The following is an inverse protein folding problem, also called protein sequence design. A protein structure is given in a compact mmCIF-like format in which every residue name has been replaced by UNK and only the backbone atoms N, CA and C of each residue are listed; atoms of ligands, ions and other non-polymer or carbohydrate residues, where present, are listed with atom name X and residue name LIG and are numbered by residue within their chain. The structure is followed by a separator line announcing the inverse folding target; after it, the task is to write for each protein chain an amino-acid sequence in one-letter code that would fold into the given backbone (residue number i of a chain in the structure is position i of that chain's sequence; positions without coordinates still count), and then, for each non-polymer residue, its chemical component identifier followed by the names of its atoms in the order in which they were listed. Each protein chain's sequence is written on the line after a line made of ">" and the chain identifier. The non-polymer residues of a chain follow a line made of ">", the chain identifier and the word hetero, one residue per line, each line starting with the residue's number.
data_IF_332290550270
#
_entry.id   IF_332290550270
#
_cell.length_a   1.000
_cell.length_b   1.000
_cell.length_c   1.000
_cell.angle_alpha   90.00
_cell.angle_beta   90.00
_cell.angle_gamma   90.00
#
_symmetry.space_group_name_H-M   'P 1'
#
loop_
_entity.id
_entity.type
_entity.pdbx_description
1 polymer ?
#
# COMPACT_ATOMS: atom_id res chain seq x y z
N UNK A 1 -19.39 -3.67 -6.49
CA UNK A 1 -19.80 -4.78 -5.26
C UNK A 1 -19.18 -5.11 -4.61
N UNK A 2 -19.17 -4.96 -2.98
CA UNK A 2 -18.37 -5.51 -2.11
C UNK A 2 -19.38 -6.82 -1.87
N UNK A 3 -18.32 -7.60 -2.11
CA UNK A 3 -18.79 -8.93 -1.24
C UNK A 3 -18.27 -8.42 0.18
N UNK A 4 -18.63 -8.69 1.35
CA UNK A 4 -18.25 -8.63 2.57
C UNK A 4 -18.35 -10.37 2.65
N UNK A 5 -16.81 -10.81 2.87
CA UNK A 5 -16.71 -11.77 3.76
C UNK A 5 -15.86 -11.28 4.87
N UNK A 6 -15.92 -12.06 6.47
CA UNK A 6 -14.37 -12.21 6.94
C UNK A 6 -14.06 -13.31 6.70
N UNK A 7 -12.63 -13.71 5.78
CA UNK A 7 -12.05 -14.55 5.29
C UNK A 7 -11.05 -15.04 6.27
N UNK A 8 -11.56 -16.51 6.86
CA UNK A 8 -10.58 -17.32 8.02
C UNK A 8 -9.62 -17.40 6.83
N UNK A 9 -8.15 -17.27 7.22
CA UNK A 9 -7.01 -18.43 6.95
C UNK A 9 -6.12 -18.19 8.64
N UNK A 10 -6.92 -19.26 9.39
CA UNK A 10 -6.82 -19.46 11.00
C UNK A 10 -7.28 -18.10 11.61
N UNK A 11 -6.90 -17.47 13.06
CA UNK A 11 -7.76 -16.65 14.09
C UNK A 11 -7.45 -15.34 13.37
N UNK A 12 -7.21 -14.95 12.12
CA UNK A 12 -6.52 -13.75 11.32
C UNK A 12 -7.74 -13.36 10.87
N UNK A 13 -8.07 -11.88 11.22
CA UNK A 13 -10.00 -11.23 10.97
C UNK A 13 -9.17 -10.07 9.72
N UNK A 14 -9.97 -9.94 8.63
CA UNK A 14 -9.66 -9.06 7.43
C UNK A 14 -11.29 -8.84 7.08
N UNK A 15 -11.53 -7.64 6.70
CA UNK A 15 -12.58 -6.80 6.00
C UNK A 15 -12.33 -7.16 4.84
N UNK A 16 -12.91 -7.25 4.19
CA UNK A 16 -12.59 -7.55 2.12
C UNK A 16 -14.05 -6.78 1.90
N UNK A 17 -13.70 -6.94 0.53
CA UNK A 17 -15.05 -6.36 -0.38
C UNK A 17 -14.43 -6.38 -2.05
N UNK A 18 -14.94 -6.24 -3.03
CA UNK A 18 -14.43 -6.60 -4.43
C UNK A 18 -15.05 -5.26 -4.92
N UNK A 19 -14.57 -4.64 -5.93
CA UNK A 19 -14.85 -3.81 -6.97
C UNK A 19 -14.73 -3.52 -8.14
N UNK A 20 -15.53 -3.44 -8.79
CA UNK A 20 -14.61 -3.61 -10.71
C UNK A 20 -14.35 -1.96 -10.81
N UNK A 21 -15.04 -1.13 -10.02
CA UNK A 21 -14.88 0.52 -10.36
C UNK A 21 -14.69 1.16 -9.08
N UNK A 22 -13.94 1.82 -8.86
CA UNK A 22 -13.77 2.56 -7.33
C UNK A 22 -12.70 4.30 -7.63
N UNK A 23 -13.95 5.54 -7.66
CA UNK A 23 -12.94 6.63 -7.68
C UNK A 23 -11.81 6.46 -6.97
N UNK A 24 -10.67 7.52 -7.36
CA UNK A 24 -9.25 7.63 -6.78
C UNK A 24 -9.09 8.68 -5.69
N UNK A 25 -10.54 9.31 -5.95
CA UNK A 25 -10.99 10.05 -4.21
C UNK A 25 -11.58 9.06 -3.54
N UNK A 26 -12.50 8.26 -3.56
CA UNK A 26 -12.70 7.54 -2.68
C UNK A 26 -12.07 6.64 -2.32
N UNK A 27 -10.48 6.09 -3.04
CA UNK A 27 -10.26 4.99 -2.67
C UNK A 27 -9.22 5.77 -1.51
N UNK A 28 -8.48 7.27 -2.21
CA UNK A 28 -7.65 7.96 -1.26
C UNK A 28 -8.07 7.86 0.58
N UNK A 29 -9.76 8.84 0.88
CA UNK A 29 -10.18 7.77 1.87
C UNK A 29 -10.53 7.01 2.51
N UNK A 30 -10.58 5.67 1.66
CA UNK A 30 -10.02 4.33 2.43
C UNK A 30 -8.45 3.78 2.99
N UNK A 31 -7.45 4.57 1.94
CA UNK A 31 -6.71 4.39 2.48
C UNK A 31 -6.12 5.06 3.39
N UNK A 32 -6.70 6.39 3.93
CA UNK A 32 -6.31 6.92 5.01
C UNK A 32 -7.10 6.22 6.16
N UNK A 33 -7.81 5.43 5.78
CA UNK A 33 -8.74 4.71 6.93
C UNK A 33 -7.92 3.05 7.19
N UNK A 34 -6.33 3.29 6.67
CA UNK A 34 -6.11 1.76 6.60
C UNK A 34 -6.63 0.59 5.94
N UNK A 35 -7.20 0.78 4.86
CA UNK A 35 -7.47 -0.47 3.43
C UNK A 35 -6.25 -0.09 2.62
N UNK A 36 -6.40 -1.28 2.13
CA UNK A 36 -5.25 -1.30 0.82
C UNK A 36 -6.19 -2.16 -0.68
N UNK A 37 -5.59 -2.34 -1.34
CA UNK A 37 -6.35 -3.26 -2.72
C UNK A 37 -5.06 -4.12 -2.97
N UNK A 38 -5.95 -5.36 -3.78
CA UNK A 38 -4.88 -6.02 -4.78
C UNK A 38 -6.07 -6.40 -5.68
N UNK A 39 -5.48 -5.87 -7.00
CA UNK A 39 -6.69 -5.76 -7.95
C UNK A 39 -7.72 -5.35 -7.47
N UNK A 40 -8.66 -6.02 -7.98
CA UNK A 40 -10.11 -5.71 -7.68
C UNK A 40 -10.85 -5.85 -6.09
N UNK A 41 -9.91 -6.24 -5.69
CA UNK A 41 -9.49 -6.58 -4.00
C UNK A 41 -9.47 -5.63 -3.13
N UNK A 42 -10.59 -5.09 -2.54
CA UNK A 42 -10.08 -4.03 -1.09
C UNK A 42 -10.10 -4.64 0.06
N UNK A 43 -9.21 -4.47 1.07
CA UNK A 43 -9.12 -5.04 2.25
C UNK A 43 -8.61 -4.07 3.49
N UNK A 44 -9.12 -4.49 4.56
CA UNK A 44 -9.23 -4.01 6.37
C UNK A 44 -8.34 -5.17 6.44
N UNK A 45 -7.19 -4.72 7.37
CA UNK A 45 -6.59 -5.43 7.97
C UNK A 45 -7.17 -5.78 9.27
N UNK A 46 -7.31 -6.63 10.24
CA UNK A 46 -7.62 -6.09 11.70
C UNK A 46 -5.93 -6.49 12.58
N UNK A 47 -5.60 -4.83 12.34
CA UNK A 47 -4.15 -4.62 13.19
C UNK A 47 -4.00 -5.95 14.52
N UNK A 48 -5.03 -5.71 15.49
CA UNK A 48 -5.11 -5.90 16.80
C UNK A 48 -4.89 -7.29 16.67
N UNK A 49 -5.34 -8.15 16.01
CA UNK A 49 -5.72 -9.66 15.96
C UNK A 49 -4.61 -9.89 15.01
N UNK A 50 -3.62 -9.34 13.65
CA UNK A 50 -2.77 -9.93 12.85
C UNK A 50 -1.56 -10.44 14.24
N UNK A 51 -0.92 -11.42 13.67
CA UNK A 51 0.69 -11.78 14.40
C UNK A 51 1.93 -10.54 14.31
N UNK A 52 1.64 -9.39 12.85
CA UNK A 52 2.17 -8.76 12.29
C UNK A 52 1.80 -7.35 11.77
N UNK A 53 1.03 -6.70 13.00
CA UNK A 53 0.52 -5.35 12.77
C UNK A 53 0.57 -4.51 11.51
N UNK A 54 -0.51 -4.22 10.52
CA UNK A 54 0.58 -3.31 9.27
C UNK A 54 -0.11 -2.25 9.48
N UNK A 55 0.60 -1.32 9.54
CA UNK A 55 0.33 0.20 9.97
C UNK A 55 0.68 0.79 8.48
N UNK A 56 -0.71 1.85 8.41
CA UNK A 56 -0.33 2.85 7.50
C UNK A 56 0.68 3.46 7.41
N UNK A 57 1.64 3.76 6.88
CA UNK A 57 2.63 5.27 6.69
C UNK A 57 2.92 5.78 5.33
N UNK A 58 2.78 7.13 5.43
CA UNK A 58 2.93 8.47 4.77
C UNK A 58 3.66 9.63 4.89
N UNK A 59 4.58 10.05 3.81
CA UNK A 59 5.87 11.02 3.86
C UNK A 59 5.54 11.96 3.07
N UNK A 60 5.40 13.44 3.64
CA UNK A 60 5.34 14.86 2.88
C UNK A 60 6.53 14.81 1.89
N UNK A 61 6.16 14.74 0.67
CA UNK A 61 6.94 14.87 -0.63
C UNK A 61 7.86 16.05 -0.74
N UNK A 62 7.56 17.32 -0.33
CA UNK A 62 8.27 18.52 -0.33
C UNK A 62 9.30 18.67 1.26
N UNK A 63 9.01 17.31 2.28
CA UNK A 63 9.44 17.61 3.66
C UNK A 63 10.71 16.42 3.84
N UNK A 64 11.36 15.64 2.55
CA UNK A 64 12.08 14.58 2.20
C UNK A 64 13.57 14.99 3.03
N UNK A 65 14.28 14.38 3.67
CA UNK A 65 15.26 14.43 4.37
C UNK A 65 16.37 13.14 3.49
N UNK A 66 17.00 13.27 2.73
CA UNK A 66 17.70 12.50 2.16
C UNK A 66 18.74 11.85 2.94
N UNK A 67 19.03 10.65 3.33
CA UNK A 67 19.98 9.88 4.10
C UNK A 67 21.23 9.62 3.36
N UNK A 68 22.42 9.63 4.46
CA UNK A 68 23.76 8.95 3.02
C UNK A 68 23.70 7.85 2.03
N UNK A 69 23.11 6.87 2.98
CA UNK A 69 22.99 5.67 2.25
C UNK A 69 21.73 5.64 1.22
N UNK A 70 21.14 6.88 1.25
CA UNK A 70 19.75 7.03 -0.08
C UNK A 70 21.14 7.88 -0.96
N UNK A 71 21.53 8.65 -0.75
CA UNK A 71 22.23 9.95 -1.77
C UNK A 71 23.54 8.45 -2.52
N UNK A 72 24.07 7.56 -2.03
CA UNK A 72 25.21 7.00 -2.12
C UNK A 72 24.33 5.90 -3.33
N UNK A 73 23.31 5.52 -3.22
CA UNK A 73 22.55 4.34 -4.56
C UNK A 73 21.86 5.45 -5.73
N UNK A 74 21.35 6.21 -5.43
CA UNK A 74 21.44 7.30 -6.17
C UNK A 74 23.08 7.56 -7.30
N UNK A 75 23.83 7.65 -6.35
CA UNK A 75 25.05 7.78 -7.17
C UNK A 75 25.71 7.26 -7.43
N UNK A 76 25.79 5.83 -6.98
CA UNK A 76 25.96 4.43 -7.46
C UNK A 76 25.94 4.20 -8.83
N UNK A 77 24.24 3.89 -9.04
CA UNK A 77 23.57 4.04 -10.33
C UNK A 77 23.46 4.96 -11.19
N UNK A 78 23.71 6.62 -11.01
CA UNK A 78 24.25 7.27 -12.27
C UNK A 78 25.37 6.86 -12.93
N UNK A 79 26.67 6.87 -11.52
CA UNK A 79 27.89 6.35 -12.16
C UNK A 79 27.97 4.98 -13.30
N UNK A 80 27.00 3.89 -13.14
CA UNK A 80 27.13 3.01 -13.62
C UNK A 80 26.11 3.68 -15.39
N UNK A 81 25.36 4.38 -15.13
CA UNK A 81 24.31 4.64 -16.22
C UNK A 81 25.63 5.27 -17.12
N UNK A 82 25.84 6.42 -16.19
CA UNK A 82 26.47 7.30 -17.57
C UNK A 82 28.14 6.82 -17.62
N UNK A 83 28.61 6.22 -16.97
CA UNK A 83 30.03 5.59 -17.14
C UNK A 83 30.89 6.56 -16.78
N UNK A 84 32.06 6.16 -16.76
CA UNK A 84 33.01 6.96 -16.29
C UNK A 84 34.08 7.98 -17.75
N UNK A 85 33.96 7.50 -18.99
CA UNK A 85 34.44 7.93 -20.14
C UNK A 85 33.72 9.15 -20.24
N UNK A 86 32.01 9.07 -20.12
CA UNK A 86 31.05 9.89 -20.81
C UNK A 86 31.54 11.09 -19.48
N UNK A 87 31.34 11.25 -18.25
CA UNK A 87 31.66 11.17 -17.12
C UNK A 87 33.07 12.80 -17.06
N UNK A 88 34.13 11.92 -17.39
CA UNK A 88 34.98 12.58 -18.00
C UNK A 88 35.40 14.05 -19.03
N UNK A 89 34.64 12.65 -20.27
CA UNK A 89 34.51 13.56 -21.39
C UNK A 89 32.81 14.98 -21.44
N UNK A 90 32.01 14.59 -20.74
CA UNK A 90 30.94 15.58 -20.32
C UNK A 90 31.55 16.76 -19.61
N UNK A 91 32.74 16.31 -18.84
CA UNK A 91 33.32 17.55 -17.53
C UNK A 91 34.21 18.54 -18.41
N UNK A 92 34.57 18.47 -19.69
CA UNK A 92 35.20 19.01 -20.59
C UNK A 92 34.24 19.83 -21.60
N UNK A 93 33.38 18.98 -21.83
CA UNK A 93 32.55 19.76 -22.86
C UNK A 93 31.68 20.45 -22.05
N UNK A 94 31.06 20.10 -21.47
CA UNK A 94 30.12 20.61 -20.60
C UNK A 94 30.85 21.31 -18.58
N UNK A 95 31.74 22.48 -18.38
CA UNK A 95 31.82 22.38 -17.37
C UNK A 95 31.05 22.70 -16.42
N UNK A 96 30.32 23.00 -15.50
CA UNK A 96 29.66 23.34 -14.28
C UNK A 96 30.30 24.79 -13.78
N UNK A 97 29.96 25.90 -13.55
CA UNK A 97 30.01 26.89 -13.30
C UNK A 97 30.77 26.80 -12.01
N UNK A 98 31.33 27.28 -11.37
CA UNK A 98 31.81 27.24 -9.83
C UNK A 98 30.93 27.15 -8.65
N UNK A 99 29.76 27.81 -9.24
CA UNK A 99 28.96 28.19 -7.78
C UNK A 99 28.18 26.31 -8.12
N UNK A 100 27.39 26.42 -9.64
CA UNK A 100 27.09 24.80 -9.63
C UNK A 100 28.27 23.81 -9.31
N UNK A 101 28.88 23.71 -9.31
CA UNK A 101 29.99 22.54 -8.55
C UNK A 101 29.76 22.39 -7.19
N UNK A 102 29.86 23.66 -6.56
CA UNK A 102 29.62 24.12 -5.11
C UNK A 102 28.71 23.75 -4.90
N UNK A 103 27.30 24.22 -4.93
CA UNK A 103 26.12 23.49 -4.79
C UNK A 103 26.20 22.09 -5.11
N UNK A 104 26.28 21.43 -5.53
CA UNK A 104 26.35 19.98 -6.19
C UNK A 104 27.35 19.38 -4.82
N UNK A 105 28.63 19.82 -4.51
CA UNK A 105 29.21 19.28 -3.18
C UNK A 105 28.79 19.22 -1.80
N UNK A 106 27.61 20.39 -1.43
CA UNK A 106 27.52 21.09 -0.68
C UNK A 106 25.79 20.49 -0.66
N UNK A 107 25.21 20.21 -1.09
CA UNK A 107 23.64 20.08 -1.43
C UNK A 107 23.26 18.52 -2.01
N UNK A 108 22.21 17.86 -1.96
CA UNK A 108 21.21 17.16 -2.26
C UNK A 108 20.05 17.38 -2.97
N UNK A 109 19.97 18.19 -4.38
CA UNK A 109 18.33 18.07 -4.91
C UNK A 109 18.06 16.75 -5.22
N UNK A 110 16.92 16.56 -4.66
CA UNK A 110 15.88 15.24 -4.97
C UNK A 110 16.23 15.23 -6.56
N UNK A 111 15.31 16.30 -7.13
CA UNK A 111 14.92 16.02 -8.77
C UNK A 111 16.24 16.21 -9.46
N UNK A 112 17.32 17.05 -9.31
CA UNK A 112 18.28 17.10 -10.07
C UNK A 112 19.08 15.58 -10.05
N UNK A 113 18.97 14.51 -9.29
CA UNK A 113 20.29 13.72 -8.73
C UNK A 113 19.44 12.85 -9.16
N UNK A 114 18.09 12.81 -8.84
CA UNK A 114 17.23 11.42 -9.72
C UNK A 114 16.88 10.95 -10.51
N UNK A 115 16.87 11.96 -11.75
CA UNK A 115 16.76 12.47 -13.47
C UNK A 115 18.22 12.61 -13.71
N UNK A 116 19.45 12.55 -13.26
CA UNK A 116 20.50 12.69 -13.94
C UNK A 116 20.92 12.13 -15.06
N UNK A 117 20.91 10.67 -14.62
CA UNK A 117 21.04 9.03 -15.37
C UNK A 117 19.63 9.16 -16.47
N UNK A 118 18.86 10.00 -16.54
CA UNK A 118 17.58 9.38 -17.50
C UNK A 118 18.02 10.34 -18.80
N UNK A 119 17.90 9.40 -19.93
CA UNK A 119 18.57 9.63 -21.13
C UNK A 119 17.90 11.06 -21.90
N UNK A 120 16.60 11.73 -21.23
CA UNK A 120 16.03 12.87 -21.69
C UNK A 120 17.09 14.07 -20.81
N UNK A 121 17.95 13.78 -19.91
CA UNK A 121 19.14 14.44 -19.45
C UNK A 121 20.25 14.82 -19.48
N UNK A 122 20.41 13.53 -20.71
CA UNK A 122 21.80 13.36 -20.59
C UNK A 122 22.43 14.34 -22.06
N UNK A 123 23.50 15.11 -22.00
CA UNK A 123 23.89 15.74 -23.10
C UNK A 123 24.94 14.93 -24.08
N UNK A 124 24.37 14.60 -24.78
CA UNK A 124 25.43 14.12 -25.78
C UNK A 124 25.66 14.95 -27.23
N UNK A 125 27.10 14.91 -27.51
CA UNK A 125 27.82 13.86 -27.17
C UNK A 125 28.85 14.42 -26.01
N UNK A 126 29.28 13.48 -25.24
CA UNK A 126 29.40 12.18 -25.82
C UNK A 126 28.40 11.15 -25.10
N UNK A 127 28.41 10.00 -25.46
CA UNK A 127 27.23 8.86 -25.37
C UNK A 127 27.74 8.40 -23.71
N UNK A 128 26.50 8.40 -23.06
CA UNK A 128 26.75 7.58 -21.63
C UNK A 128 26.85 6.21 -22.36
N UNK A 129 27.36 4.97 -20.74
CA UNK A 129 27.66 3.84 -21.53
C UNK A 129 26.03 2.81 -21.46
N UNK A 130 25.08 3.29 -21.04
CA UNK A 130 23.57 3.04 -20.62
C UNK A 130 22.57 3.59 -21.48
N UNK A 131 21.25 3.73 -22.05
CA UNK A 131 20.43 4.34 -22.11
C UNK A 131 19.51 3.95 -21.14
N UNK A 132 19.32 4.78 -19.95
CA UNK A 132 18.59 4.57 -19.06
C UNK A 132 16.90 5.54 -19.26
N UNK A 133 15.77 4.82 -19.44
CA UNK A 133 14.75 5.63 -19.58
C UNK A 133 13.65 5.30 -18.34
N UNK A 134 12.83 5.78 -18.11
CA UNK A 134 11.32 5.76 -16.87
C UNK A 134 10.19 6.30 -17.47
N UNK A 135 9.19 5.88 -18.12
CA UNK A 135 8.11 6.00 -18.21
C UNK A 135 6.52 5.39 -17.16
N UNK A 136 5.62 6.28 -17.30
CA UNK A 136 4.66 6.19 -16.66
C UNK A 136 3.51 5.73 -17.41
N UNK A 137 2.97 4.13 -17.32
CA UNK A 137 2.40 3.07 -18.39
C UNK A 137 1.58 3.12 -18.13
N UNK A 138 0.28 2.75 -18.48
CA UNK A 138 -1.00 1.96 -18.38
C UNK A 138 -0.33 0.59 -17.38
N UNK A 139 -1.40 0.34 -16.41
CA UNK A 139 -0.92 -0.73 -15.67
C UNK A 139 -1.67 -2.08 -16.64
N UNK A 140 -2.19 -2.14 -17.59
CA UNK A 140 -2.15 -3.15 -18.05
C UNK A 140 -1.29 -4.04 -18.47
N UNK A 141 -1.71 -5.51 -18.06
CA UNK A 141 -0.41 -6.85 -18.66
C UNK A 141 0.13 -6.49 -19.66
N UNK A 142 1.52 -6.84 -20.10
CA UNK A 142 2.47 -7.32 -21.25
C UNK A 142 2.94 -8.50 -20.83
N UNK A 143 3.87 -8.87 -21.98
CA UNK A 143 4.66 -10.02 -21.26
C UNK A 143 6.18 -9.68 -21.02
N UNK A 144 6.12 -8.81 -21.45
CA UNK A 144 7.34 -7.73 -21.04
C UNK A 144 7.88 -7.28 -19.47
N UNK A 145 6.45 -7.06 -18.88
CA UNK A 145 6.12 -6.60 -17.14
C UNK A 145 6.33 -7.93 -16.78
N UNK A 146 5.24 -8.91 -17.35
CA UNK A 146 5.21 -10.30 -16.52
C UNK A 146 6.81 -10.89 -16.42
N UNK A 147 7.82 -10.40 -17.32
CA UNK A 147 8.96 -11.44 -17.41
C UNK A 147 9.91 -10.56 -16.34
N UNK A 148 9.95 -9.30 -15.88
CA UNK A 148 10.31 -8.79 -14.71
C UNK A 148 9.57 -9.53 -13.21
N UNK A 149 8.00 -8.99 -13.45
CA UNK A 149 7.67 -10.06 -12.41
C UNK A 149 7.86 -11.68 -11.83
N UNK A 150 8.03 -12.45 -12.81
CA UNK A 150 9.02 -13.50 -12.93
C UNK A 150 10.28 -14.17 -12.43
N UNK A 151 11.05 -13.36 -12.97
CA UNK A 151 12.04 -12.85 -12.23
C UNK A 151 12.18 -12.43 -10.53
N UNK A 152 11.61 -11.76 -10.79
CA UNK A 152 10.81 -11.12 -9.40
C UNK A 152 10.84 -12.08 -8.18
N UNK A 153 9.75 -12.72 -8.66
CA UNK A 153 8.77 -13.77 -7.81
C UNK A 153 10.13 -15.07 -7.28
N UNK A 154 11.04 -15.40 -8.66
CA UNK A 154 11.80 -16.33 -8.49
C UNK A 154 13.21 -16.20 -7.53
N UNK A 155 13.42 -15.01 -7.75
CA UNK A 155 15.02 -15.00 -7.52
C UNK A 155 14.79 -13.93 -5.86
N UNK A 156 13.79 -13.00 -6.05
CA UNK A 156 13.82 -11.98 -4.52
C UNK A 156 12.91 -13.01 -3.55
N UNK A 157 11.83 -13.52 -4.28
CA UNK A 157 10.67 -14.06 -3.24
C UNK A 157 10.90 -15.54 -3.23
N UNK A 158 11.31 -15.95 -4.31
CA UNK A 158 11.98 -17.78 -3.92
C UNK A 158 10.97 -18.53 -4.55
N UNK A 159 9.34 -17.78 -4.83
CA UNK A 159 8.07 -18.34 -4.80
C UNK A 159 8.69 -19.88 -6.26
N UNK A 160 8.13 -20.72 -5.88
CA UNK A 160 8.23 -21.69 -7.03
C UNK A 160 7.57 -21.91 -8.18
N UNK A 161 7.94 -22.26 -8.78
CA UNK A 161 7.69 -22.27 -10.63
C UNK A 161 5.87 -22.21 -10.81
N UNK A 162 5.24 -23.16 -10.06
CA UNK A 162 4.00 -23.81 -10.09
C UNK A 162 3.27 -22.38 -9.66
N UNK A 163 3.65 -21.29 -9.16
CA UNK A 163 2.73 -20.62 -7.85
C UNK A 163 3.02 -18.98 -8.81
N UNK A 164 4.03 -18.94 -9.80
CA UNK A 164 3.99 -17.95 -10.92
C UNK A 164 3.37 -17.62 -12.31
N UNK A 165 2.71 -17.53 -12.01
CA UNK A 165 1.39 -17.68 -13.30
C UNK A 165 1.30 -15.84 -14.05
N UNK A 166 0.84 -15.89 -15.18
CA UNK A 166 0.42 -14.96 -15.55
C UNK A 166 -0.68 -14.36 -15.44
N UNK A 167 -1.79 -15.30 -14.80
CA UNK A 167 -3.03 -14.81 -14.52
C UNK A 167 -2.99 -14.40 -13.19
N UNK A 168 -1.89 -14.84 -12.08
CA UNK A 168 -1.95 -14.18 -10.88
C UNK A 168 -1.06 -12.81 -11.11
N UNK A 169 -0.56 -11.97 -11.80
CA UNK A 169 0.09 -10.99 -12.34
C UNK A 169 -0.98 -10.04 -12.78
N UNK A 170 -2.03 -11.11 -13.80
CA UNK A 170 -2.84 -10.13 -14.02
C UNK A 170 -3.54 -9.50 -12.95
N UNK A 171 -4.12 -10.68 -12.22
CA UNK A 171 -5.33 -10.00 -10.87
C UNK A 171 -4.89 -9.14 -10.01
N UNK A 172 -2.95 -9.57 -9.82
CA UNK A 172 -2.69 -9.08 -8.59
C UNK A 172 -2.29 -7.43 -8.65
N UNK A 173 -1.75 -7.27 -10.07
CA UNK A 173 -1.02 -6.04 -10.39
C UNK A 173 -1.72 -4.82 -11.73
N UNK A 174 -2.23 -5.79 -12.42
CA UNK A 174 -3.10 -5.36 -13.58
C UNK A 174 -4.55 -5.09 -13.86
N UNK A 175 -5.21 -5.67 -12.88
CA UNK A 175 -6.62 -5.22 -12.81
C UNK A 175 -6.93 -4.23 -11.77
N UNK A 176 -6.81 -3.04 -12.00
CA UNK A 176 -7.16 -1.96 -10.59
C UNK A 176 -8.47 -1.55 -11.12
N UNK A 177 -9.28 -1.22 -10.12
CA UNK A 177 -10.44 -0.38 -10.41
C UNK A 177 -10.34 0.65 -10.56
N UNK A 178 -9.36 1.17 -10.37
CA UNK A 178 -8.98 2.54 -10.20
C UNK A 178 -8.78 3.62 -11.61
N UNK A 179 -10.10 3.78 -12.21
CA UNK A 179 -10.15 4.55 -13.63
C UNK A 179 -8.69 5.61 -13.92
N UNK A 180 -8.21 5.47 -14.78
CA UNK A 180 -7.22 6.98 -14.94
C UNK A 180 -7.37 7.67 -15.70
N UNK A 181 -7.56 8.87 -15.00
CA UNK A 181 -8.06 10.59 -15.57
C UNK A 181 -7.09 11.63 -15.35
N UNK A 182 -7.37 12.80 -16.20
CA UNK A 182 -6.86 13.61 -15.94
C UNK A 182 -7.50 14.88 -14.85
N UNK A 183 -6.76 15.61 -13.71
CA UNK A 183 -7.26 16.39 -13.16
C UNK A 183 -6.72 17.35 -13.13
N UNK A 184 -7.41 19.19 -12.47
CA UNK A 184 -6.55 19.72 -12.35
C UNK A 184 -6.91 20.22 -10.34
N UNK A 185 -6.24 20.01 -9.96
CA UNK A 185 -5.98 20.47 -8.41
C UNK A 185 -5.32 21.15 -7.93
N UNK A 186 -5.48 22.56 -7.26
CA UNK A 186 -4.75 23.64 -6.81
C UNK A 186 -4.11 24.31 -8.37
N UNK A 187 -4.86 24.37 -9.31
CA UNK A 187 -4.36 24.69 -10.17
C UNK A 187 -3.29 23.84 -11.16
N UNK A 188 -2.68 22.96 -10.96
CA UNK A 188 -1.81 21.76 -11.05
C UNK A 188 -2.54 20.57 -12.17
N UNK A 189 -2.21 20.33 -13.08
CA UNK A 189 -2.65 18.86 -13.95
C UNK A 189 -2.20 18.15 -12.93
N UNK A 190 -2.51 16.76 -12.81
CA UNK A 190 -2.63 15.63 -11.71
C UNK A 190 -3.21 14.69 -12.63
N UNK A 191 -2.52 13.93 -12.89
CA UNK A 191 -2.79 12.41 -13.52
C UNK A 191 -3.39 11.59 -12.32
N UNK A 192 -4.42 10.68 -12.84
CA UNK A 192 -4.90 9.88 -11.63
C UNK A 192 -5.60 8.51 -12.03
N UNK A 193 -5.51 7.78 -11.13
CA UNK A 193 -5.60 6.03 -11.47
C UNK A 193 -4.80 4.97 -11.23
N UNK A 194 -4.21 4.23 -11.83
CA UNK A 194 -3.38 3.06 -11.80
C UNK A 194 -2.53 3.05 -12.67
N UNK A 195 -1.01 3.48 -12.62
CA UNK A 195 -0.15 2.74 -13.83
C UNK A 195 0.85 2.29 -13.03
N UNK A 196 1.89 1.75 -14.29
CA UNK A 196 3.21 1.04 -14.43
C UNK A 196 4.26 2.02 -14.36
N UNK A 197 5.09 2.43 -13.49
CA UNK A 197 6.11 3.03 -13.77
C UNK A 197 7.55 1.92 -13.97
N UNK A 198 7.50 2.17 -15.59
CA UNK A 198 8.75 1.33 -15.95
C UNK A 198 9.64 1.74 -16.27
N UNK A 199 11.05 0.86 -15.42
CA UNK A 199 12.37 1.62 -15.91
C UNK A 199 13.35 0.96 -16.94
N UNK A 200 13.26 1.14 -17.77
CA UNK A 200 14.39 0.49 -18.89
C UNK A 200 15.88 0.95 -19.31
N UNK A 201 16.73 0.14 -19.24
CA UNK A 201 18.06 -0.19 -19.44
C UNK A 201 18.59 -0.81 -20.73
N UNK A 202 18.74 -0.12 -21.81
CA UNK A 202 19.10 -0.41 -22.76
C UNK A 202 18.07 -1.10 -23.59
N UNK A 203 17.17 -0.13 -23.62
CA UNK A 203 15.32 -0.52 -24.03
C UNK A 203 15.05 -1.81 -23.46
N UNK A 204 15.56 -2.17 -22.46
CA UNK A 204 14.99 -3.76 -21.52
C UNK A 204 14.75 -3.04 -20.49
N UNK A 205 13.43 -3.67 -20.28
CA UNK A 205 12.73 -3.42 -19.19
C UNK A 205 13.75 -3.94 -17.48
N UNK A 206 14.06 -3.54 -16.83
CA UNK A 206 14.55 -4.08 -15.56
C UNK A 206 13.81 -3.83 -14.32
N UNK A 207 12.64 -2.83 -14.27
CA UNK A 207 11.98 -2.93 -13.24
C UNK A 207 10.36 -2.33 -13.64
N UNK A 208 9.65 -2.48 -12.34
CA UNK A 208 8.29 -1.75 -12.56
C UNK A 208 7.61 -1.52 -11.35
N UNK A 209 7.37 -0.14 -10.92
CA UNK A 209 6.84 0.40 -10.42
C UNK A 209 5.28 0.40 -10.11
N UNK A 210 4.34 -0.34 -9.75
CA UNK A 210 2.80 -0.58 -9.58
C UNK A 210 2.40 0.75 -8.40
N UNK A 211 1.64 1.55 -9.41
CA UNK A 211 1.31 3.08 -8.53
C UNK A 211 -0.10 3.54 -8.58
N UNK A 212 -0.71 3.72 -7.29
CA UNK A 212 -1.95 4.54 -7.43
C UNK A 212 -1.67 5.69 -7.68
N UNK A 213 -1.69 6.37 -8.58
CA UNK A 213 -1.81 8.17 -8.37
C UNK A 213 -3.26 8.46 -7.76
N UNK A 214 -3.45 9.20 -6.72
CA UNK A 214 -4.99 9.59 -6.27
C UNK A 214 -4.69 11.31 -5.66
N UNK A 215 -5.48 12.05 -5.63
CA UNK A 215 -5.92 13.00 -5.47
C UNK A 215 -4.61 14.16 -4.99
N UNK A 216 -4.48 13.17 -3.65
CA UNK A 216 -3.04 14.21 -2.99
C UNK A 216 -1.65 13.16 -3.06
N UNK A 217 -1.94 12.05 -3.51
CA UNK A 217 -0.76 10.64 -3.11
C UNK A 217 -0.20 10.27 -4.38
N UNK A 218 0.74 9.82 -4.47
CA UNK A 218 1.50 8.57 -4.99
C UNK A 218 1.45 7.87 -3.66
N UNK A 219 0.92 6.74 -4.00
CA UNK A 219 0.85 5.02 -3.17
C UNK A 219 0.98 3.96 -4.35
N UNK A 220 2.20 3.72 -3.36
CA UNK A 220 3.04 2.31 -3.99
C UNK A 220 2.70 1.64 -3.33
N UNK A 221 2.14 0.50 -4.41
CA UNK A 221 1.52 -0.73 -4.40
C UNK A 221 2.30 -1.48 -4.37
N UNK A 222 3.07 -2.06 -5.34
CA UNK A 222 4.40 -3.11 -5.66
C UNK A 222 4.84 -2.45 -6.23
N UNK A 223 6.92 -2.80 -5.81
CA UNK A 223 7.63 -2.66 -7.11
C UNK A 223 8.61 -3.77 -7.22
N UNK A 224 8.53 -4.19 -8.64
CA UNK A 224 9.57 -5.62 -9.08
C UNK A 224 10.41 -5.13 -9.89
N UNK A 225 11.23 -5.73 -9.59
CA UNK A 225 13.09 -5.25 -10.38
C UNK A 225 13.16 -7.06 -11.01
N UNK A 226 14.08 -6.89 -12.28
CA UNK A 226 15.13 -7.78 -12.44
C UNK A 226 16.29 -8.07 -12.07
N UNK A 227 16.89 -9.53 -11.92
CA UNK A 227 18.38 -9.53 -10.98
C UNK A 227 19.36 -8.75 -11.23
N UNK A 228 19.41 -8.42 -12.77
CA UNK A 228 20.45 -7.48 -13.04
C UNK A 228 21.02 -6.39 -12.81
N UNK A 229 19.56 -5.95 -12.15
CA UNK A 229 19.42 -4.21 -11.35
C UNK A 229 20.14 -4.49 -9.98
N UNK A 230 20.03 -5.74 -9.10
CA UNK A 230 19.93 -5.75 -8.27
C UNK A 230 20.99 -5.19 -7.30
N UNK A 231 22.35 -5.45 -7.61
CA UNK A 231 23.47 -4.75 -6.74
C UNK A 231 23.15 -3.07 -6.81
N UNK A 232 22.10 -2.76 -7.39
CA UNK A 232 22.35 -1.12 -7.49
C UNK A 232 21.14 -0.12 -6.52
N UNK A 233 20.21 -1.46 -5.73
CA UNK A 233 19.55 -0.91 -4.78
C UNK A 233 17.87 -0.64 -5.05
N UNK A 234 17.48 -1.24 -6.23
CA UNK A 234 16.62 -0.65 -7.44
C UNK A 234 15.03 -0.14 -6.37
N UNK A 235 15.04 -0.87 -5.22
CA UNK A 235 13.84 -0.63 -4.34
C UNK A 235 13.92 0.74 -3.75
N UNK A 236 15.34 1.43 -3.43
CA UNK A 236 15.21 2.28 -3.01
C UNK A 236 15.72 3.38 -3.72
N UNK A 237 16.04 3.66 -5.34
CA UNK A 237 15.80 3.81 -6.43
C UNK A 237 14.11 4.43 -6.77
N UNK A 238 13.72 3.27 -6.85
CA UNK A 238 12.09 3.29 -7.18
C UNK A 238 11.61 4.31 -5.95
N UNK A 239 11.51 4.24 -4.67
CA UNK A 239 11.03 5.03 -3.91
C UNK A 239 11.69 6.44 -4.15
N UNK A 240 12.44 6.67 -4.12
CA UNK A 240 13.13 7.57 -4.39
C UNK A 240 12.81 8.94 -5.93
N UNK A 241 12.82 7.98 -6.41
CA UNK A 241 11.84 8.23 -8.30
C UNK A 241 10.68 8.19 -8.05
N UNK A 242 9.32 7.68 -6.95
CA UNK A 242 7.94 7.88 -6.54
C UNK A 242 7.76 9.12 -5.91
N UNK A 243 8.84 9.55 -5.20
CA UNK A 243 8.57 10.96 -4.32
C UNK A 243 8.73 11.93 -4.95
N UNK A 244 10.21 11.89 -6.18
CA UNK A 244 10.29 12.61 -7.07
C UNK A 244 9.26 12.75 -8.16
N UNK A 245 7.85 12.12 -8.24
CA UNK A 245 7.14 12.18 -9.16
C UNK A 245 5.83 12.81 -8.03
N UNK A 246 6.05 12.49 -7.13
CA UNK A 246 4.71 13.04 -5.96
C UNK A 246 5.16 14.65 -6.37
N UNK A 247 6.45 15.46 -5.60
CA UNK A 247 7.07 16.65 -5.72
C UNK A 247 6.55 16.92 -7.31
N UNK A 248 7.01 16.58 -8.68
CA UNK A 248 7.00 16.87 -9.93
C UNK A 248 5.72 17.39 -9.97
N UNK A 249 4.52 16.36 -9.54
CA UNK A 249 3.14 16.64 -10.20
C UNK A 249 2.35 17.35 -9.46
N UNK A 250 2.87 17.16 -8.16
CA UNK A 250 2.00 18.38 -6.78
C UNK A 250 1.25 17.07 -6.41
N UNK A 251 1.59 15.67 -5.96
CA UNK A 251 0.57 15.03 -4.49
C UNK A 251 1.42 15.58 -3.62
N UNK A 252 0.76 15.88 -2.60
CA UNK A 252 1.71 16.42 -0.80
C UNK A 252 2.44 14.77 -0.41
N UNK A 253 1.44 13.92 -0.75
CA UNK A 253 1.90 12.39 -0.20
C UNK A 253 2.57 11.71 -0.72
N UNK A 254 3.63 10.60 -0.18
CA UNK A 254 3.90 9.53 -1.10
C UNK A 254 3.41 8.39 0.17
N UNK A 255 2.61 7.71 -0.15
CA UNK A 255 2.47 6.30 0.53
C UNK A 255 3.22 5.07 0.22
N UNK A 256 4.09 4.86 1.41
CA UNK A 256 4.99 3.53 1.50
C UNK A 256 4.16 2.08 0.97
N UNK A 257 3.14 2.01 1.34
CA UNK A 257 1.93 0.91 1.28
C UNK A 257 1.88 0.74 2.73
N UNK A 258 2.09 -0.87 3.12
CA UNK A 258 2.01 -1.28 4.47
C UNK A 258 3.05 -1.06 5.73
N UNK A 259 3.49 -0.89 6.51
CA UNK A 259 4.59 -0.73 7.65
C UNK A 259 4.70 -1.48 8.43
N UNK A 260 5.25 -2.36 8.64
CA UNK A 260 5.56 -3.90 9.80
C UNK A 260 6.50 -3.69 10.53
N UNK A 261 6.58 -3.32 11.31
CA UNK A 261 7.84 -2.75 12.65
C UNK A 261 8.52 -3.60 12.75
N UNK A 262 8.21 -5.37 13.07
CA UNK A 262 8.28 -6.34 13.57
C UNK A 262 9.11 -7.15 12.10
N UNK A 263 8.51 -6.76 10.73
CA UNK A 263 9.05 -7.19 9.86
C UNK A 263 10.75 -6.37 9.26
N UNK A 264 11.45 -6.81 9.26
CA UNK A 264 12.66 -6.15 8.82
C UNK A 264 12.84 -6.16 7.42
N UNK A 265 12.31 -6.94 6.81
CA UNK A 265 12.25 -6.63 5.07
C UNK A 265 10.87 -5.15 4.97
N UNK A 266 10.46 -4.99 5.90
CA UNK A 266 9.17 -3.98 5.64
C UNK A 266 9.49 -2.61 6.64
N UNK A 267 10.62 -2.80 8.04
CA UNK A 267 11.40 -1.63 8.59
C UNK A 267 11.79 -0.58 7.85
N UNK A 268 12.79 -0.77 6.58
CA UNK A 268 12.96 0.28 5.93
C UNK A 268 12.10 1.20 5.46
N UNK A 269 10.89 0.77 4.93
CA UNK A 269 9.94 1.90 4.89
C UNK A 269 9.59 3.38 5.72
N UNK A 270 10.13 2.97 7.05
CA UNK A 270 10.13 3.84 8.05
C UNK A 270 11.55 4.74 8.10
N UNK A 271 12.59 4.40 7.18
CA UNK A 271 13.69 4.91 6.88
C UNK A 271 13.55 6.28 6.09
N UNK A 272 13.06 6.66 5.02
CA UNK A 272 12.49 7.78 4.60
C UNK A 272 11.84 8.67 6.09
N UNK A 273 12.31 10.25 5.74
CA UNK A 273 11.92 11.35 6.80
C UNK A 273 11.75 12.22 6.32
N UNK A 274 10.75 12.85 6.80
CA UNK A 274 10.04 12.74 8.25
C UNK A 274 8.48 11.56 7.65
N UNK A 275 8.49 10.86 8.04
CA UNK A 275 7.15 9.69 8.04
C UNK A 275 5.94 9.68 8.86
N UNK A 276 4.93 9.63 8.86
CA UNK A 276 3.80 9.99 9.91
C UNK A 276 3.32 8.23 9.62
N UNK A 277 2.55 8.04 10.75
CA UNK A 277 2.11 6.69 11.02
C UNK A 277 0.82 6.96 11.11
N UNK A 278 -0.15 5.88 10.39
CA UNK A 278 -1.92 6.32 10.64
C UNK A 278 -1.99 5.48 12.06
N UNK A 279 -2.58 5.86 12.91
CA UNK A 279 -3.38 5.51 14.05
C UNK A 279 -4.57 4.45 13.97
N UNK A 280 -4.57 3.43 14.38
CA UNK A 280 -5.66 2.51 13.32
C UNK A 280 -7.12 2.47 14.28
N UNK A 281 -6.96 2.84 15.60
CA UNK A 281 -8.69 3.63 16.00
C UNK A 281 -9.34 4.98 15.69
N UNK A 282 -8.27 6.13 15.91
CA UNK A 282 -8.45 7.29 14.94
C UNK A 282 -8.25 7.24 13.91
N UNK A 283 -7.60 7.07 13.40
CA UNK A 283 -6.83 7.37 11.85
C UNK A 283 -6.59 9.11 12.26
N UNK A 284 -5.71 9.30 12.76
CA UNK A 284 -5.05 10.64 12.97
C UNK A 284 -3.72 10.38 12.58
N UNK A 285 -2.83 11.07 12.01
CA UNK A 285 -1.31 11.08 11.87
C UNK A 285 -0.45 11.60 12.93
N UNK A 286 0.18 10.69 13.58
CA UNK A 286 1.17 10.66 13.95
C UNK A 286 2.62 11.00 13.71
N UNK A 287 3.56 11.36 13.94
CA UNK A 287 5.16 11.62 13.51
C UNK A 287 6.20 9.96 13.97
N UNK A 288 6.29 9.26 12.89
CA UNK A 288 7.11 8.10 12.92
C UNK A 288 8.13 8.10 13.49
N UNK A 289 8.61 9.19 14.35
CA UNK A 289 9.84 9.30 15.11
C UNK A 289 10.58 8.32 16.41
N UNK A 290 11.54 8.63 16.72
CA UNK A 290 12.10 7.66 17.68
C UNK A 290 11.36 7.49 18.82
N UNK A 291 10.42 8.03 19.46
CA UNK A 291 9.91 8.03 20.54
C UNK A 291 8.42 6.40 20.08
N UNK A 292 7.90 6.93 19.01
CA UNK A 292 7.10 5.94 18.28
C UNK A 292 7.92 4.55 17.97
N UNK A 293 8.33 4.82 17.70
CA UNK A 293 9.56 3.59 16.79
C UNK A 293 9.63 2.74 18.41
N UNK A 294 10.11 3.22 19.57
CA UNK A 294 10.62 2.83 20.96
C UNK A 294 9.13 2.45 21.43
N UNK A 295 8.34 2.61 21.42
CA UNK A 295 6.74 2.03 21.64
C UNK A 295 6.73 1.16 20.78
N UNK A 296 6.69 1.21 19.60
CA UNK A 296 6.54 -0.28 18.63
C UNK A 296 7.42 -1.41 18.93
N UNK A 297 8.76 -1.31 19.69
CA UNK A 297 9.51 -1.89 20.12
C UNK A 297 8.79 -2.79 21.39
N UNK A 298 8.03 -2.37 21.99
CA UNK A 298 7.68 -2.93 23.17
C UNK A 298 6.30 -3.73 22.68
N UNK A 299 5.13 -2.72 22.19
CA UNK A 299 3.87 -3.21 22.30
C UNK A 299 3.65 -4.44 20.70
N UNK A 300 3.01 -5.19 20.89
CA UNK A 300 2.59 -5.94 19.63
C UNK A 300 1.78 -5.12 18.79
N UNK A 301 0.69 -4.43 19.59
CA UNK A 301 -0.29 -3.44 18.66
C UNK A 301 -0.18 -1.66 19.50
N UNK A 302 -0.36 -1.05 18.61
CA UNK A 302 -0.17 0.59 19.42
C UNK A 302 -1.51 1.44 18.65
N UNK A 303 -2.15 2.25 19.75
CA UNK A 303 -2.52 2.42 18.99
C UNK A 303 -2.41 4.07 19.42
N UNK A 304 -1.74 5.22 19.04
CA UNK A 304 -1.27 6.86 19.96
C UNK A 304 -2.38 6.90 21.15
N UNK A 305 -3.97 6.94 20.04
CA UNK A 305 -5.30 7.72 20.41
C UNK A 305 -5.54 7.06 21.43
N UNK A 306 -5.36 5.65 21.83
CA UNK A 306 -5.57 4.82 23.08
C UNK A 306 -4.89 5.04 23.99
N UNK A 307 -3.82 5.16 23.92
CA UNK A 307 -2.52 5.50 24.96
C UNK A 307 -2.52 6.78 25.82
N UNK A 308 -2.99 7.73 24.79
CA UNK A 308 -3.20 9.19 25.28
C UNK A 308 -4.54 9.42 26.14
N UNK A 309 -5.62 8.55 25.94
CA UNK A 309 -6.78 8.42 26.64
C UNK A 309 -6.86 7.79 27.52
N UNK A 310 -5.64 6.99 28.61
CA UNK A 310 -5.20 6.35 29.24
C UNK A 310 -5.74 4.67 28.99
N UNK A 311 -5.98 4.40 28.24
CA UNK A 311 -6.57 3.12 27.78
C UNK A 311 -5.24 2.15 27.80
N UNK A 312 -5.39 1.17 28.57
CA UNK A 312 -4.01 0.16 28.48
C UNK A 312 -4.32 -1.15 27.28
N UNK A 313 -3.29 -0.78 26.65
CA UNK A 313 -3.60 -1.36 24.76
C UNK A 313 -3.41 -2.86 25.06
N UNK A 314 -2.91 -2.99 26.90
CA UNK A 314 -1.79 -4.75 26.66
C UNK A 314 -2.67 -5.69 27.38
N UNK A 315 -3.95 -5.02 28.10
CA UNK A 315 -4.50 -6.16 28.86
C UNK A 315 -6.43 -7.15 28.25
N UNK A 316 -6.02 -6.93 26.81
CA UNK A 316 -7.37 -7.94 26.19
C UNK A 316 -6.63 -8.94 25.86
N UNK A 317 -6.17 -10.03 26.32
CA UNK A 317 -5.75 -11.55 26.15
C UNK A 317 -4.76 -12.46 27.46
N UNK A 318 -5.14 -11.61 28.43
CA UNK A 318 -4.58 -12.51 29.84
C UNK A 318 -5.99 -13.24 30.31
N UNK A 319 -7.04 -13.42 29.87
CA UNK A 319 -8.25 -13.62 30.70
C UNK A 319 -8.60 -14.92 30.64
N UNK A 320 -7.53 -15.26 29.55
CA UNK A 320 -8.07 -16.78 28.71
C UNK A 320 -7.00 -17.69 28.51
N UNK A 321 -6.37 -17.92 29.44
CA UNK A 321 -5.20 -18.93 29.85
C UNK A 321 -4.31 -18.97 30.89
N UNK A 322 -5.17 -20.01 32.42
CA UNK A 322 -4.23 -20.42 33.34
C UNK A 322 -3.94 -21.64 32.91
N UNK A 323 -3.40 -22.25 32.33
CA UNK A 323 -2.54 -23.37 33.63
C UNK A 323 -1.25 -24.15 32.52
N UNK A 324 -0.35 -24.04 33.14
CA UNK A 324 1.09 -24.88 32.94
C UNK A 324 2.76 -23.90 32.22
N UNK A 325 3.46 -23.59 32.88
CA UNK A 325 5.10 -23.26 32.65
C UNK A 325 5.52 -24.79 32.95
N UNK A 326 6.11 -24.62 31.50
CA UNK A 326 7.69 -25.80 31.15
C UNK A 326 8.94 -24.99 30.23
N UNK A 327 10.13 -25.32 31.33
CA UNK A 327 11.30 -24.35 31.05
C UNK A 327 12.18 -24.30 29.65
N UNK A 328 12.53 -23.14 29.22
CA UNK A 328 13.91 -22.92 28.33
C UNK A 328 14.60 -23.86 27.40
N UNK A 329 14.98 -22.91 26.13
CA UNK A 329 16.45 -22.80 25.76
C UNK A 329 16.83 -21.96 24.45
N UNK A 330 17.46 -21.11 24.75
CA UNK A 330 18.21 -20.38 23.39
C UNK A 330 18.63 -21.60 22.60
N UNK A 331 18.62 -20.74 20.96
CA UNK A 331 19.56 -21.04 20.24
C UNK A 331 19.20 -20.42 18.89
N UNK A 332 20.23 -19.70 18.82
CA UNK A 332 20.61 -18.39 17.66
C UNK A 332 20.93 -19.24 16.21
N UNK A 333 20.25 -19.70 15.41
CA UNK A 333 20.72 -19.60 13.86
C UNK A 333 19.59 -18.65 12.91
N UNK A 334 20.37 -18.10 11.93
CA UNK A 334 19.54 -17.24 11.23
C UNK A 334 18.14 -18.22 10.12
N UNK A 335 17.33 -17.82 10.12
CA UNK A 335 16.07 -18.25 9.20
C UNK A 335 15.52 -17.33 8.05
N UNK A 336 15.87 -17.45 6.96
CA UNK A 336 15.97 -16.77 6.05
C UNK A 336 14.06 -17.25 5.48
N UNK A 337 14.00 -16.25 4.35
CA UNK A 337 12.59 -16.27 3.98
C UNK A 337 11.31 -16.68 4.86
N UNK A 338 10.35 -15.29 5.25
CA UNK A 338 8.71 -15.31 4.65
C UNK A 338 8.24 -13.70 4.80
N UNK A 339 8.66 -13.96 3.31
CA UNK A 339 7.31 -12.42 2.80
C UNK A 339 6.25 -13.58 2.83
N UNK A 340 5.10 -13.44 4.17
CA UNK A 340 4.11 -13.89 3.55
C UNK A 340 2.90 -13.10 2.47
N UNK A 341 3.02 -13.36 1.52
CA UNK A 341 2.03 -13.50 0.51
C UNK A 341 0.72 -12.27 0.44
N UNK A 342 1.29 -11.47 -0.16
CA UNK A 342 -0.22 -10.18 -0.66
C UNK A 342 -0.88 -11.02 -1.51
N UNK A 343 -0.76 -12.39 -1.86
CA UNK A 343 -1.37 -13.13 -3.15
C UNK A 343 -2.05 -14.56 -2.70
N UNK A 344 -1.70 -15.23 -1.59
CA UNK A 344 -2.02 -16.37 -1.03
C UNK A 344 -3.36 -17.00 -0.39
N UNK A 345 -4.24 -16.98 -1.71
CA UNK A 345 -5.52 -17.97 -0.92
C UNK A 345 -4.89 -19.62 -0.95
N UNK A 346 -4.34 -19.88 0.20
CA UNK A 346 -3.85 -21.39 0.02
C UNK A 346 -5.17 -22.12 0.71
N UNK A 347 -5.18 -23.12 0.24
CA UNK A 347 -6.14 -24.35 0.36
C UNK A 347 -5.46 -25.15 1.79
N UNK A 348 -6.29 -25.48 2.88
CA UNK A 348 -5.89 -26.50 3.21
C UNK A 348 -4.37 -26.30 4.28
N UNK A 349 -3.91 -26.80 5.61
CA UNK A 349 -3.53 -28.14 6.77
C UNK A 349 -4.07 -27.61 8.02
N UNK A 350 -4.65 -29.03 8.69
CA UNK A 350 -4.94 -28.55 9.86
C UNK A 350 -3.92 -28.07 10.79
N UNK A 351 -4.21 -27.43 11.99
CA UNK A 351 -3.73 -27.44 12.98
C UNK A 351 -5.36 -27.51 14.39
N UNK A 352 -5.16 -28.37 15.06
CA UNK A 352 -5.92 -28.90 16.22
C UNK A 352 -5.79 -27.45 17.20
N UNK A 353 -6.55 -26.15 16.72
CA UNK A 353 -6.72 -25.23 17.68
C UNK A 353 -8.27 -24.80 17.51
N UNK A 354 -9.03 -24.29 19.23
CA UNK A 354 -10.20 -23.89 18.69
C UNK A 354 -10.62 -22.82 17.97
N UNK A 355 -11.80 -23.18 17.00
CA UNK A 355 -11.71 -21.63 16.15
C UNK A 355 -12.91 -20.67 16.52
N UNK A 356 -12.87 -19.64 15.97
CA UNK A 356 -13.09 -18.00 16.91
C UNK A 356 -14.70 -18.37 16.59
N UNK A 357 -15.64 -18.19 17.81
CA UNK A 357 -16.55 -18.46 18.06
C UNK A 357 -17.77 -18.21 17.49
N UNK A 358 -17.94 -17.09 16.30
CA UNK A 358 -19.12 -16.93 15.45
C UNK A 358 -18.37 -16.40 14.38
N UNK A 359 -18.86 -16.89 12.77
CA UNK A 359 -18.19 -16.00 11.89
C UNK A 359 -19.66 -15.58 11.23
N UNK A 360 -20.96 -15.44 12.07
CA UNK A 360 -22.31 -15.01 11.53
C UNK A 360 -22.12 -13.88 12.26
N UNK A 361 -21.28 -12.89 13.84
CA UNK A 361 -21.73 -11.86 14.14
C UNK A 361 -21.01 -10.91 13.46
N UNK A 362 -21.91 -9.74 13.57
CA UNK A 362 -21.30 -8.39 12.75
C UNK A 362 -19.90 -7.60 12.67
N UNK A 363 -19.71 -7.26 11.62
CA UNK A 363 -18.67 -6.67 12.21
C UNK A 363 -18.42 -5.52 13.14
N UNK A 364 -19.56 -4.72 13.50
CA UNK A 364 -19.44 -3.36 14.20
C UNK A 364 -19.78 -3.87 15.67
N UNK A 365 -20.16 -5.50 15.94
CA UNK A 365 -20.14 -6.30 17.09
C UNK A 365 -18.77 -6.74 17.33
N UNK A 366 -17.70 -6.49 16.87
CA UNK A 366 -16.55 -6.90 16.91
C UNK A 366 -15.47 -5.40 17.71
N UNK A 367 -14.37 -6.09 18.33
CA UNK A 367 -13.59 -4.86 18.60
C UNK A 367 -12.27 -5.01 17.68
N UNK A 368 -12.63 -4.79 16.62
CA UNK A 368 -11.77 -4.59 15.39
C UNK A 368 -11.10 -2.92 15.34
N UNK A 369 -9.97 -2.86 15.28
CA UNK A 369 -9.46 -1.51 15.13
C UNK A 369 -10.17 -0.30 14.47
N UNK A 370 -10.79 1.02 14.43
CA UNK A 370 -11.17 1.92 13.73
C UNK A 370 -12.55 1.47 13.02
N UNK A 371 -12.92 0.64 13.37
CA UNK A 371 -14.71 0.06 13.18
C UNK A 371 -15.67 1.18 14.00
N UNK A 372 -16.55 1.71 13.52
CA UNK A 372 -17.84 2.18 13.94
C UNK A 372 -18.83 1.05 14.91
N UNK A 373 -18.67 1.26 16.15
CA UNK A 373 -19.52 0.35 17.01
C UNK A 373 -21.15 0.42 16.32
N UNK A 374 -21.73 -0.02 16.97
CA UNK A 374 -23.54 -0.05 16.85
C UNK A 374 -23.79 1.21 17.08
N UNK A 375 -23.72 1.98 18.06
CA UNK A 375 -24.22 3.27 18.63
C UNK A 375 -23.79 4.41 17.52
N UNK A 376 -22.23 4.25 17.50
CA UNK A 376 -21.67 4.85 16.61
C UNK A 376 -22.23 5.19 15.34
N UNK A 377 -22.36 3.71 14.95
CA UNK A 377 -23.16 3.69 13.09
C UNK A 377 -24.30 4.18 13.26
N UNK A 378 -25.11 4.09 13.95
CA UNK A 378 -26.60 4.31 14.89
C UNK A 378 -26.71 6.05 14.60
N UNK A 379 -25.76 7.05 15.21
CA UNK A 379 -25.85 7.90 15.52
C UNK A 379 -25.04 8.86 14.08
N UNK A 380 -24.18 8.53 13.67
CA UNK A 380 -23.46 8.94 12.72
C UNK A 380 -23.69 8.69 11.18
N UNK A 381 -24.35 7.74 10.65
CA UNK A 381 -24.32 7.09 9.79
C UNK A 381 -26.15 7.15 10.01
N UNK A 382 -26.79 8.05 8.24
CA UNK A 382 -28.00 8.02 7.61
C UNK A 382 -27.99 6.39 6.82
N UNK A 383 -28.31 5.67 7.92
CA UNK A 383 -28.05 3.80 6.62
C UNK A 383 -29.18 4.26 5.76
N UNK A 384 -30.65 4.52 6.04
CA UNK A 384 -31.75 4.45 5.44
C UNK A 384 -32.03 5.34 3.79
N UNK A 385 -30.75 6.08 3.76
CA UNK A 385 -30.10 6.98 2.53
C UNK A 385 -29.50 6.66 1.85
N UNK A 386 -28.70 5.04 2.18
CA UNK A 386 -27.74 4.98 1.28
C UNK A 386 -28.13 4.62 -0.21
N UNK A 387 -27.68 5.24 -1.19
CA UNK A 387 -27.93 5.65 -2.59
C UNK A 387 -27.14 4.04 -3.22
N UNK A 388 -28.34 3.12 -3.87
CA UNK A 388 -28.39 1.60 -4.45
C UNK A 388 -28.35 1.53 -5.63
N UNK A 389 -27.79 1.42 -6.92
CA UNK A 389 -28.19 0.94 -8.05
C UNK A 389 -28.64 -0.62 -8.33
N UNK A 390 -29.71 -0.68 -8.64
CA UNK A 390 -30.10 -1.77 -9.18
C UNK A 390 -30.77 -2.00 -10.26
N UNK A 391 -29.58 -3.03 -11.20
CA UNK A 391 -30.07 -2.61 -12.59
C UNK A 391 -29.17 -1.22 -13.43
N UNK A 392 -30.65 -0.54 -13.56
CA UNK A 392 -31.01 0.98 -14.26
C UNK A 392 -31.29 1.49 -13.34
N UNK A 393 -32.26 1.82 -12.16
CA UNK A 393 -32.49 2.04 -11.14
C UNK A 393 -31.95 2.56 -9.66
N UNK A 394 -31.85 4.00 -9.92
CA UNK A 394 -31.66 4.35 -8.77
C UNK A 394 -32.60 4.60 -7.35
N UNK A 395 -32.19 3.85 -6.22
CA UNK A 395 -32.94 3.89 -5.06
C UNK A 395 -32.06 4.01 -3.70
N UNK A 396 -32.71 4.62 -2.75
CA UNK A 396 -31.83 4.58 -1.65
C UNK A 396 -32.37 3.39 -0.60
N UNK A 397 -31.71 3.09 0.26
CA UNK A 397 -31.94 1.50 1.24
C UNK A 397 -33.07 1.54 1.66
N UNK A 398 -33.82 2.21 2.41
CA UNK A 398 -35.53 2.53 2.58
C UNK A 398 -36.20 2.41 1.58
N UNK A 399 -35.70 2.15 0.49
CA UNK A 399 -36.93 1.58 -0.58
C UNK A 399 -36.69 -0.15 -0.82
N UNK A 400 -35.90 -0.59 0.00
CA UNK A 400 -35.84 -2.18 -0.20
C UNK A 400 -36.85 -2.71 0.36
N UNK A 401 -37.51 -3.75 -0.07
CA UNK A 401 -38.89 -4.44 0.85
C UNK A 401 -38.60 -4.89 1.84
N UNK A 402 -36.70 -5.30 2.26
CA UNK A 402 -37.15 -5.74 3.80
C UNK A 402 -36.15 -4.82 4.68
N UNK A 403 -35.96 -3.82 4.17
CA UNK A 403 -34.73 -2.87 4.83
C UNK A 403 -35.36 -2.60 6.68
N UNK A 404 -36.36 -2.32 6.59
CA UNK A 404 -37.13 -1.90 7.81
C UNK A 404 -37.69 -3.64 8.50
N UNK A 405 -37.69 -4.50 8.06
CA UNK A 405 -37.64 -6.02 8.49
C UNK A 405 -36.30 -6.52 9.44
N UNK A 406 -35.13 -6.41 8.62
CA UNK A 406 -34.21 -6.58 8.11
C UNK A 406 -33.59 -6.84 9.51
N UNK A 407 -33.05 -7.74 10.41
CA UNK A 407 -32.10 -7.57 11.72
C UNK A 407 -30.70 -6.76 11.11
N UNK A 408 -30.19 -5.28 11.65
CA UNK A 408 -29.06 -5.27 11.74
C UNK A 408 -28.10 -5.88 11.77
N UNK A 409 -27.81 -6.82 13.17
CA UNK A 409 -26.98 -7.68 13.70
C UNK A 409 -26.93 -9.43 12.47
N UNK A 410 -27.78 -9.31 12.25
CA UNK A 410 -27.49 -10.82 10.79
C UNK A 410 -26.56 -10.36 9.93
N UNK A 411 -25.54 -10.59 10.03
CA UNK A 411 -24.64 -9.95 8.38
C UNK A 411 -25.01 -10.97 7.16
N UNK A 412 -26.05 -11.46 7.24
CA UNK A 412 -26.54 -12.04 6.12
C UNK A 412 -27.82 -11.02 5.34
N UNK A 413 -28.07 -10.68 6.46
CA UNK A 413 -29.38 -9.39 5.98
C UNK A 413 -28.93 -8.20 4.95
N UNK A 414 -29.90 -7.95 4.49
CA UNK A 414 -29.42 -6.61 3.32
C UNK A 414 -28.69 -5.81 4.28
N UNK A 415 -29.34 -5.31 5.20
CA UNK A 415 -29.47 -4.34 6.52
C UNK A 415 -27.95 -4.25 7.27
N UNK A 416 -27.50 -5.71 7.40
CA UNK A 416 -26.34 -6.24 8.10
C UNK A 416 -25.59 -5.73 7.37
N UNK A 417 -25.49 -6.48 6.00
CA UNK A 417 -23.98 -6.42 5.01
C UNK A 417 -23.69 -4.78 4.77
N UNK A 418 -24.91 -3.48 4.49
CA UNK A 418 -24.86 -2.61 4.19
C UNK A 418 -24.50 -1.55 5.91
N UNK A 419 -24.89 -2.39 7.10
CA UNK A 419 -24.25 -1.65 8.21
C UNK A 419 -22.86 -1.90 8.20
N UNK A 420 -22.50 -3.65 8.20
CA UNK A 420 -20.92 -3.75 8.07
C UNK A 420 -19.85 -3.01 7.32
N UNK A 421 -20.26 -2.46 6.03
CA UNK A 421 -19.67 -1.87 4.71
C UNK A 421 -19.99 -0.84 5.17
N UNK A 422 -21.10 0.03 5.78
CA UNK A 422 -20.89 1.41 6.29
C UNK A 422 -20.16 1.91 7.22
N UNK A 423 -19.58 1.01 8.98
CA UNK A 423 -19.05 0.74 9.69
C UNK A 423 -17.72 0.56 9.34
N UNK A 424 -17.11 -0.10 8.77
CA UNK A 424 -15.78 -0.20 8.23
C UNK A 424 -15.31 0.78 7.23
N UNK A 425 -16.20 1.45 6.54
CA UNK A 425 -15.91 2.30 5.71
C UNK A 425 -15.98 4.02 5.98
N UNK A 426 -16.36 3.64 7.20
CA UNK A 426 -16.72 5.19 8.41
C UNK A 426 -17.85 6.02 7.77
N UNK A 427 -17.68 7.14 8.45
CA UNK A 427 -19.42 8.64 8.21
C UNK A 427 -19.07 9.04 6.75
N UNK A 428 -17.78 9.72 6.56
CA UNK A 428 -17.99 10.28 5.70
C UNK A 428 -17.84 9.63 3.86
N UNK A 429 -17.22 8.67 4.13
CA UNK A 429 -16.98 7.43 3.20
C UNK A 429 -18.62 6.61 2.82
N UNK A 430 -19.13 6.12 3.93
CA UNK A 430 -20.68 5.62 3.38
C UNK A 430 -21.36 7.08 3.12
N UNK A 431 -21.38 8.14 3.42
CA UNK A 431 -22.92 8.75 2.41
C UNK A 431 -22.06 9.07 1.08
N UNK A 432 -20.84 8.69 0.01
CA UNK A 432 -20.49 8.74 -0.80
C UNK A 432 -20.88 7.01 -1.54
N UNK A 433 -20.80 6.40 -1.12
CA UNK A 433 -20.78 4.91 -1.80
C UNK A 433 -22.12 5.01 -2.43
N UNK A 434 -22.07 4.58 -3.61
CA UNK A 434 -23.06 3.91 -4.69
C UNK A 434 -22.71 2.42 -4.82
N UNK A 435 -23.89 1.81 -3.91
CA UNK A 435 -23.87 0.35 -4.18
C UNK A 435 -24.20 -0.33 -5.53
N UNK A 436 -24.34 -1.32 -6.31
CA UNK A 436 -24.20 -1.82 -7.03
C UNK A 436 -24.52 -3.41 -7.22
N UNK A 437 -25.60 -3.48 -7.89
CA UNK A 437 -26.19 -4.76 -7.53
C UNK A 437 -25.56 -6.36 -7.89
N UNK A 438 -25.38 -7.38 -8.47
CA UNK A 438 -24.33 -8.08 -8.82
C UNK A 438 -24.88 -8.21 -10.44
N UNK A 439 -24.11 -8.34 -11.35
CA UNK A 439 -24.48 -9.19 -12.69
C UNK A 439 -24.62 -10.24 -12.16
N UNK A 440 -25.52 -11.03 -11.80
CA UNK A 440 -25.84 -12.65 -11.78
C UNK A 440 -25.86 -12.65 -13.38
N UNK A 441 -24.40 -13.38 -13.74
CA UNK A 441 -24.36 -14.03 -15.08
C UNK A 441 -24.98 -15.44 -14.94
N UNK A 442 -26.16 -15.45 -15.03
CA UNK A 442 -26.87 -16.56 -15.23
C UNK A 442 -25.81 -17.68 -16.37
N UNK A 443 -25.21 -18.04 -15.77
CA UNK A 443 -24.12 -19.62 -16.73
C UNK A 443 -25.12 -20.40 -16.98
#
# INVERSE_FOLDING_TARGET
>A
MIRARGGMAGRRFSYYATTTRLSPQFYEGLVNRGWRRSGTLVYKPDQRASCCPQYTIRLDSHALHISKDQRQAVNRFNRHVLGDDYIKEAAKLYPKSRDQAKERNTGFDLLERIHESEKANIKTPPEPSHAFVVTLEPDSYTDEKYVVFENYQRIVHKEPPGKISKGGFKNFLCSSPLPRSQVVIDGKERRLGSYHQCYRLDGKLVAVGVLDLLPNCVSAVYFMYHESIHQFQPGKLGALREIALAKEDGYRWWYAGFYIHSCVKMRYKGDYNPQYILDPESYDWDLLDSEVKNKLDKSKFLSLSAERDGKNTENATEEENKTSEGPSKDSNEPVDSMDEDESGLDSNSDSDEPPVSDPERALFLRSMPGILNKEQLLSQIDLDHIKIRVRKYEAETSDLVSWYEDDIENANSIKGIIAELAAAVGPELAQEIRLREADYMST
#
